data_IF_792895382922
#
_entry.id   IF_792895382922
#
_cell.length_a   1.000
_cell.length_b   1.000
_cell.length_c   1.000
_cell.angle_alpha   90.00
_cell.angle_beta   90.00
_cell.angle_gamma   90.00
#
_symmetry.space_group_name_H-M   'P 1'
#
loop_
_entity.id
_entity.type
_entity.pdbx_description
1 polymer ?
#
# COMPACT_ATOMS: atom_id res chain seq x y z
N UNK A 1 -24.16 5.75 -0.74
CA UNK A 1 -24.20 6.56 0.87
C UNK A 1 -22.11 6.07 0.39
N UNK A 2 -21.49 7.39 -0.43
CA UNK A 2 -19.66 7.39 -0.32
C UNK A 2 -19.51 8.44 0.50
N UNK A 3 -18.64 7.80 1.61
CA UNK A 3 -17.87 8.81 1.92
C UNK A 3 -16.26 8.89 1.17
N UNK A 4 -15.75 9.78 1.05
CA UNK A 4 -15.04 10.41 -0.02
C UNK A 4 -14.10 11.16 1.51
N UNK A 5 -12.82 10.50 1.88
CA UNK A 5 -12.06 11.50 3.34
C UNK A 5 -11.49 12.51 2.38
N UNK A 6 -12.28 13.97 2.83
CA UNK A 6 -11.74 15.03 1.70
C UNK A 6 -10.68 15.82 3.51
N UNK A 7 -9.34 15.28 2.57
CA UNK A 7 -8.18 15.76 3.15
C UNK A 7 -8.07 17.55 3.49
N UNK A 8 -8.62 18.20 4.06
CA UNK A 8 -8.73 19.31 4.55
C UNK A 8 -7.29 19.96 4.96
N UNK A 9 -6.28 20.50 4.18
CA UNK A 9 -5.45 21.30 4.58
C UNK A 9 -5.94 22.50 4.75
N UNK A 10 -5.73 22.79 6.14
CA UNK A 10 -6.18 23.95 6.69
C UNK A 10 -5.26 24.91 6.06
N UNK A 11 -5.11 25.78 5.12
CA UNK A 11 -3.85 26.40 4.93
C UNK A 11 -4.34 27.95 5.86
N UNK A 12 -4.37 28.10 6.43
CA UNK A 12 -4.71 29.09 7.41
C UNK A 12 -3.34 30.37 6.94
N UNK A 13 -3.79 30.72 5.95
CA UNK A 13 -2.51 31.91 5.48
C UNK A 13 -3.34 33.45 6.27
N UNK A 14 -2.97 33.58 7.09
CA UNK A 14 -2.93 34.63 7.71
C UNK A 14 -1.56 35.20 8.07
N UNK A 15 -0.83 35.94 7.05
CA UNK A 15 -0.01 36.72 7.28
C UNK A 15 -0.23 38.14 6.51
N UNK A 16 -0.92 39.32 6.70
CA UNK A 16 -0.38 40.47 6.59
C UNK A 16 0.90 41.06 5.56
N UNK A 17 0.85 41.62 4.45
CA UNK A 17 1.78 42.81 4.19
C UNK A 17 1.81 43.93 5.20
N UNK A 18 2.61 44.18 5.74
CA UNK A 18 3.46 44.99 4.98
C UNK A 18 5.00 45.37 5.35
N UNK A 19 6.02 45.27 4.60
CA UNK A 19 6.98 46.25 4.93
C UNK A 19 7.75 46.00 3.67
N UNK A 20 8.32 47.26 3.48
CA UNK A 20 10.02 46.98 2.84
C UNK A 20 10.73 47.17 3.73
N UNK A 21 11.46 45.85 3.21
CA UNK A 21 13.08 45.15 3.51
C UNK A 21 13.31 44.38 2.47
N UNK A 22 14.29 45.53 1.73
CA UNK A 22 15.50 44.76 1.05
C UNK A 22 16.47 44.52 2.07
N UNK A 23 16.83 43.29 1.50
CA UNK A 23 17.78 42.61 2.28
C UNK A 23 18.25 41.22 2.75
N UNK A 24 18.38 40.16 1.47
CA UNK A 24 19.29 39.07 1.98
C UNK A 24 18.69 37.65 2.91
N UNK A 25 17.66 37.82 3.66
CA UNK A 25 16.84 37.22 4.55
C UNK A 25 16.10 35.86 3.62
N UNK A 26 15.35 36.78 2.43
CA UNK A 26 14.97 35.59 1.71
C UNK A 26 15.60 34.67 0.89
N UNK A 27 16.84 35.07 0.63
CA UNK A 27 18.25 34.33 0.22
C UNK A 27 18.14 32.58 1.16
N UNK A 28 18.55 32.88 2.21
CA UNK A 28 19.00 31.89 3.26
C UNK A 28 17.29 30.85 3.28
N UNK A 29 16.54 31.38 3.00
CA UNK A 29 15.50 30.51 3.66
C UNK A 29 15.03 30.04 2.04
N UNK A 30 15.23 30.88 1.16
CA UNK A 30 15.11 29.72 -0.33
C UNK A 30 16.46 28.87 -0.57
N UNK A 31 17.42 28.79 -0.14
CA UNK A 31 18.30 28.04 0.01
C UNK A 31 17.71 26.85 1.01
N UNK A 32 17.54 26.69 1.94
CA UNK A 32 17.01 25.96 2.97
C UNK A 32 15.86 25.26 1.81
N UNK A 33 14.69 25.74 1.34
CA UNK A 33 13.90 25.37 0.78
C UNK A 33 13.96 24.53 -0.45
N UNK A 34 15.16 24.83 -1.27
CA UNK A 34 16.00 24.27 -2.25
C UNK A 34 16.89 22.69 -1.87
N UNK A 35 17.49 23.19 -0.97
CA UNK A 35 18.05 21.71 -0.03
C UNK A 35 17.28 20.85 0.39
N UNK A 36 16.14 21.20 1.02
CA UNK A 36 15.03 20.22 1.30
C UNK A 36 14.35 19.94 0.34
N UNK A 37 13.63 20.84 -0.81
CA UNK A 37 13.06 20.14 -2.05
C UNK A 37 13.88 19.37 -2.52
N UNK A 38 15.16 19.01 -2.49
CA UNK A 38 16.35 18.00 -3.69
C UNK A 38 16.05 16.84 -2.99
N UNK A 39 16.37 17.13 -1.41
CA UNK A 39 15.95 16.10 -0.91
C UNK A 39 14.67 15.48 -1.00
N UNK A 40 13.63 15.57 -0.70
CA UNK A 40 12.63 15.23 -1.56
C UNK A 40 12.37 14.59 -2.82
N UNK A 41 13.10 15.38 -3.77
CA UNK A 41 13.54 14.99 -4.89
C UNK A 41 14.27 13.63 -4.83
N UNK A 42 15.16 13.51 -3.81
CA UNK A 42 15.72 12.19 -4.25
C UNK A 42 14.75 11.22 -3.61
N UNK A 43 13.80 10.86 -3.03
CA UNK A 43 12.62 9.58 -2.52
C UNK A 43 11.76 9.12 -3.63
N UNK A 44 12.17 9.47 -4.96
CA UNK A 44 11.95 8.55 -6.15
C UNK A 44 12.42 7.26 -6.19
N UNK A 45 12.31 6.79 -5.25
CA UNK A 45 12.39 5.30 -4.93
C UNK A 45 11.53 4.76 -6.49
N UNK A 46 12.47 3.91 -7.23
CA UNK A 46 11.65 3.80 -8.35
C UNK A 46 10.50 2.15 -8.05
N UNK A 47 9.90 2.61 -7.41
CA UNK A 47 8.70 1.92 -7.46
C UNK A 47 7.74 1.99 -8.14
N UNK A 48 7.65 1.04 -9.58
CA UNK A 48 6.94 1.19 -10.38
C UNK A 48 5.45 0.87 -9.97
N UNK A 49 5.20 2.41 -9.30
CA UNK A 49 3.84 2.34 -8.68
C UNK A 49 3.13 2.54 -9.85
N UNK A 50 2.52 0.92 -10.58
CA UNK A 50 1.69 1.09 -11.19
C UNK A 50 0.30 1.19 -10.40
N UNK A 51 -0.46 2.50 -10.49
CA UNK A 51 -1.02 3.20 -10.00
C UNK A 51 -2.33 2.59 -10.75
N UNK A 52 -2.30 1.29 -11.31
CA UNK A 52 -3.34 0.68 -11.79
C UNK A 52 -4.14 0.60 -10.06
N UNK A 53 -5.39 0.77 -10.01
CA UNK A 53 -6.28 0.51 -8.67
C UNK A 53 -6.11 -1.20 -9.07
N UNK A 54 -5.36 -1.27 -7.84
CA UNK A 54 -5.12 -2.79 -7.59
C UNK A 54 -6.78 -3.70 -7.79
N UNK A 55 -7.53 -3.82 -8.67
CA UNK A 55 -8.69 -4.16 -8.35
C UNK A 55 -8.50 -5.90 -8.06
N UNK A 56 -9.35 -6.48 -6.85
CA UNK A 56 -8.93 -7.85 -6.93
C UNK A 56 -9.93 -8.62 -7.34
N UNK A 57 -9.38 -9.00 -8.39
CA UNK A 57 -10.37 -9.66 -9.72
C UNK A 57 -9.99 -11.06 -9.16
N UNK A 58 -11.57 -11.56 -10.03
CA UNK A 58 -11.05 -13.12 -9.59
C UNK A 58 -10.36 -13.89 -10.57
N UNK A 59 -9.05 -14.29 -9.75
CA UNK A 59 -7.90 -15.40 -10.53
C UNK A 59 -8.20 -16.90 -10.22
N UNK A 60 -7.86 -17.65 -11.32
CA UNK A 60 -7.73 -19.17 -10.73
C UNK A 60 -6.45 -19.31 -9.83
N UNK A 61 -5.54 -18.74 -10.26
CA UNK A 61 -4.24 -19.11 -8.70
C UNK A 61 -3.56 -17.20 -8.50
N UNK A 62 -3.50 -17.58 -7.66
CA UNK A 62 -3.08 -16.08 -6.88
C UNK A 62 -1.20 -16.05 -6.38
N UNK A 63 -1.13 -15.17 -6.24
CA UNK A 63 0.67 -14.63 -5.61
C UNK A 63 1.75 -15.24 -7.04
N UNK A 64 2.52 -15.24 -6.51
CA UNK A 64 3.81 -15.23 -7.23
C UNK A 64 4.46 -16.72 -8.13
N UNK A 65 4.49 -17.21 -8.81
CA UNK A 65 4.84 -18.28 -9.91
C UNK A 65 5.88 -19.12 -9.20
N UNK A 66 5.91 -20.33 -8.65
CA UNK A 66 6.99 -21.08 -8.19
C UNK A 66 8.39 -21.09 -8.92
N UNK A 67 9.06 -20.18 -7.95
CA UNK A 67 10.85 -20.52 -8.36
C UNK A 67 11.58 -20.65 -6.97
N UNK A 68 12.50 -21.81 -7.70
CA UNK A 68 13.52 -22.48 -6.49
C UNK A 68 14.35 -21.33 -6.12
N UNK A 69 14.16 -21.90 -4.73
CA UNK A 69 15.41 -21.18 -4.05
C UNK A 69 14.85 -19.91 -3.17
N UNK A 70 13.39 -19.55 -3.66
CA UNK A 70 12.48 -18.00 -3.20
C UNK A 70 12.48 -18.34 -1.70
N UNK A 71 12.34 -17.61 -0.70
CA UNK A 71 11.69 -17.12 0.62
C UNK A 71 9.98 -16.78 -0.21
N UNK A 72 9.08 -17.31 0.47
CA UNK A 72 7.62 -17.37 0.79
C UNK A 72 6.69 -16.47 1.37
N UNK A 73 6.46 -15.28 1.36
CA UNK A 73 4.81 -14.81 2.36
C UNK A 73 3.80 -15.29 1.73
N UNK A 74 3.63 -16.32 2.95
CA UNK A 74 2.04 -16.88 2.55
C UNK A 74 1.19 -15.66 3.20
N UNK A 75 -0.05 -15.17 2.31
CA UNK A 75 -1.08 -14.72 3.12
C UNK A 75 -2.36 -15.35 3.41
N UNK A 76 -1.99 -15.75 4.92
CA UNK A 76 -3.34 -16.24 5.93
C UNK A 76 -4.23 -15.39 6.23
N UNK A 77 -5.19 -16.49 6.20
CA UNK A 77 -6.54 -15.79 6.81
C UNK A 77 -7.04 -16.49 8.12
N UNK A 78 -8.78 -15.98 8.18
CA UNK A 78 -9.26 -17.30 9.06
C UNK A 78 -10.20 -18.12 8.06
N UNK A 79 -10.90 -19.13 8.54
CA UNK A 79 -11.20 -20.22 8.02
C UNK A 79 -12.40 -20.00 7.12
N UNK A 80 -13.24 -19.23 7.91
CA UNK A 80 -14.72 -18.19 7.68
C UNK A 80 -14.76 -17.66 6.32
N UNK A 81 -13.58 -17.07 5.45
CA UNK A 81 -13.17 -16.47 4.84
C UNK A 81 -13.00 -17.33 3.27
N UNK A 82 -12.58 -18.90 3.73
CA UNK A 82 -12.01 -19.55 2.18
C UNK A 82 -13.46 -19.58 1.04
N UNK A 83 -15.12 -19.93 1.43
CA UNK A 83 -15.79 -19.81 1.09
C UNK A 83 -16.02 -18.22 -0.39
N UNK A 84 -15.55 -17.24 0.94
CA UNK A 84 -15.29 -15.89 -0.07
C UNK A 84 -14.23 -15.61 -1.28
N UNK A 85 -13.18 -15.98 -0.70
CA UNK A 85 -11.83 -15.62 -1.42
C UNK A 85 -11.98 -16.92 -2.43
N UNK A 86 -12.12 -18.04 -2.08
CA UNK A 86 -11.92 -18.82 -3.22
C UNK A 86 -13.13 -18.67 -4.44
N UNK A 87 -14.24 -18.30 -4.09
CA UNK A 87 -15.43 -18.16 -5.35
C UNK A 87 -15.35 -16.97 -5.66
N UNK A 88 -14.47 -15.54 -5.27
CA UNK A 88 -14.63 -14.16 -5.70
C UNK A 88 -13.00 -13.75 -6.01
N UNK A 89 -11.74 -14.54 -5.49
CA UNK A 89 -10.97 -14.13 -5.40
C UNK A 89 -10.05 -14.56 -6.21
N UNK A 90 -9.74 -16.02 -5.58
CA UNK A 90 -8.25 -16.87 -5.84
C UNK A 90 -9.14 -18.21 -5.59
N UNK A 91 -8.94 -19.06 -7.06
CA UNK A 91 -9.17 -19.86 -6.91
C UNK A 91 -8.66 -21.58 -6.16
N UNK A 92 -7.24 -20.91 -6.23
CA UNK A 92 -6.01 -21.92 -5.54
C UNK A 92 -5.92 -21.88 -4.14
N UNK A 93 -7.39 -20.80 -3.01
CA UNK A 93 -7.07 -20.49 -1.62
C UNK A 93 -7.71 -22.33 -1.38
N UNK A 94 -7.00 -22.02 -0.25
CA UNK A 94 -7.21 -23.58 0.68
C UNK A 94 -6.76 -23.66 2.46
N UNK A 95 -7.02 -24.47 3.01
CA UNK A 95 -7.37 -24.46 4.17
C UNK A 95 -5.77 -25.69 4.69
N UNK A 96 -4.75 -24.97 5.21
CA UNK A 96 -3.63 -24.97 6.07
C UNK A 96 -4.05 -26.66 6.54
N UNK A 97 -2.80 -27.32 6.93
CA UNK A 97 -3.03 -28.12 8.17
C UNK A 97 -2.93 -27.47 9.68
N UNK A 98 -2.98 -26.50 9.63
CA UNK A 98 -3.00 -25.49 10.91
C UNK A 98 -4.68 -25.35 11.39
N UNK A 99 -5.52 -25.44 10.49
CA UNK A 99 -6.78 -24.64 10.38
C UNK A 99 -6.84 -23.40 10.00
N UNK A 100 -5.68 -22.64 9.42
CA UNK A 100 -5.94 -20.98 8.35
C UNK A 100 -6.29 -20.99 7.25
N UNK A 101 -6.68 -20.40 6.83
CA UNK A 101 -6.87 -19.97 5.00
C UNK A 101 -5.59 -19.58 4.33
N UNK A 102 -4.80 -20.30 4.02
CA UNK A 102 -4.08 -19.53 3.05
C UNK A 102 -4.50 -19.28 1.59
N UNK A 103 -4.78 -17.59 1.19
CA UNK A 103 -5.43 -17.43 -0.27
C UNK A 103 -4.39 -17.13 -0.80
N UNK A 104 -2.67 -17.05 -0.73
CA UNK A 104 -2.04 -16.98 -1.86
C UNK A 104 -0.79 -16.62 -1.18
N UNK A 105 0.15 -17.35 -1.88
CA UNK A 105 1.99 -16.59 -1.08
C UNK A 105 2.80 -15.95 -2.69
N UNK A 106 3.37 -15.61 -2.01
CA UNK A 106 4.21 -14.03 -2.86
C UNK A 106 5.78 -14.52 -2.59
N UNK A 107 6.82 -14.31 -3.28
CA UNK A 107 8.38 -13.76 -3.42
C UNK A 107 8.91 -12.99 -2.67
N UNK A 108 8.30 -11.32 -2.65
CA UNK A 108 7.61 -10.29 -2.48
C UNK A 108 7.05 -9.69 -1.16
N UNK A 109 7.44 -9.74 0.31
CA UNK A 109 6.93 -9.11 1.23
C UNK A 109 5.88 -7.82 1.03
N UNK A 110 6.53 -7.34 0.55
CA UNK A 110 5.35 -5.73 0.26
C UNK A 110 3.98 -6.12 -0.72
N UNK A 111 4.42 -6.89 -1.44
CA UNK A 111 3.42 -7.96 -2.72
C UNK A 111 2.19 -8.23 -1.73
N UNK A 112 3.04 -9.49 -0.39
CA UNK A 112 1.89 -9.99 0.54
C UNK A 112 1.47 -9.28 1.45
N UNK A 113 1.79 -8.11 2.19
CA UNK A 113 1.15 -7.21 2.49
C UNK A 113 0.23 -6.04 2.11
N UNK A 114 0.37 -6.07 0.69
CA UNK A 114 -0.44 -4.82 0.00
C UNK A 114 -1.96 -6.32 -0.36
N UNK A 115 -1.64 -7.33 -0.59
CA UNK A 115 -2.42 -8.47 -0.93
C UNK A 115 -3.70 -8.88 0.07
N UNK A 116 -2.90 -8.97 1.49
CA UNK A 116 -3.40 -9.40 2.57
C UNK A 116 -4.65 -7.86 3.29
N UNK A 117 -3.87 -6.86 2.67
CA UNK A 117 -4.32 -5.48 3.28
C UNK A 117 -5.86 -5.28 2.66
N UNK A 118 -5.79 -5.48 1.00
CA UNK A 118 -6.80 -5.82 -0.15
C UNK A 118 -7.69 -6.84 0.30
N UNK A 119 -7.30 -7.94 0.34
CA UNK A 119 -8.49 -8.71 1.52
C UNK A 119 -9.49 -8.71 2.49
N UNK A 120 -8.74 -8.18 3.27
CA UNK A 120 -9.15 -7.87 4.73
C UNK A 120 -10.18 -6.66 4.27
N UNK A 121 -9.74 -5.54 3.43
CA UNK A 121 -10.70 -4.69 2.89
C UNK A 121 -12.04 -4.89 2.27
N UNK A 122 -11.87 -5.84 1.28
CA UNK A 122 -13.01 -6.47 0.53
C UNK A 122 -13.81 -7.55 1.09
N UNK A 123 -13.17 -8.51 2.11
CA UNK A 123 -14.10 -9.69 2.62
C UNK A 123 -14.55 -9.13 4.17
N UNK A 124 -13.92 -7.97 4.58
CA UNK A 124 -13.89 -7.87 6.31
C UNK A 124 -13.32 -8.65 7.38
N UNK A 125 -12.55 -9.62 6.87
CA UNK A 125 -12.25 -10.67 7.78
C UNK A 125 -10.35 -10.48 7.79
N UNK A 126 -9.68 -10.60 8.64
CA UNK A 126 -8.28 -10.14 9.28
C UNK A 126 -7.28 -11.26 8.14
N UNK A 127 -6.71 -10.60 7.16
CA UNK A 127 -5.23 -11.26 7.02
C UNK A 127 -4.32 -10.92 7.15
N UNK A 128 -3.29 -11.62 7.35
CA UNK A 128 -1.87 -11.38 7.58
C UNK A 128 -0.72 -12.33 7.12
N UNK A 129 0.86 -11.87 6.69
CA UNK A 129 1.19 -12.39 6.42
C UNK A 129 2.24 -13.55 7.13
N UNK A 130 2.45 -14.50 7.18
CA UNK A 130 3.51 -15.56 6.95
C UNK A 130 4.44 -15.97 6.39
N UNK A 131 5.52 -16.34 7.34
CA UNK A 131 6.86 -16.64 6.28
C UNK A 131 7.68 -18.18 7.02
#
# INVERSE_FOLDING_TARGET
MSNHPVIDLGITSNLGSPNKGCGCFGIIIALVILVVSVYFLGQDSNTKTNNSSVTLEWQPACGSSARSGSVWYSVMGNRQALKTVKEKYCGDAFITSRGNLQAASFTSKAEAEQFASLLTKVTGYKFWVSY
#
